data_IF_551987750030
#
_entry.id   IF_551987750030
#
_cell.length_a   1.000
_cell.length_b   1.000
_cell.length_c   1.000
_cell.angle_alpha   90.00
_cell.angle_beta   90.00
_cell.angle_gamma   90.00
#
_symmetry.space_group_name_H-M   'P 1'
#
loop_
_entity.id
_entity.type
_entity.pdbx_description
1 polymer ?
#
# COMPACT_ATOMS: atom_id res chain seq x y z
N UNK A 1 104.64 -47.67 -28.15
CA UNK A 1 102.58 -47.92 -28.01
C UNK A 1 102.48 -46.91 -27.11
N UNK A 2 101.70 -46.19 -27.71
CA UNK A 2 100.04 -46.10 -28.59
C UNK A 2 99.42 -45.80 -27.44
N UNK A 3 98.99 -44.28 -27.39
CA UNK A 3 97.52 -44.01 -26.37
C UNK A 3 96.34 -44.49 -26.32
N UNK A 4 95.81 -44.28 -25.60
CA UNK A 4 94.44 -43.41 -25.84
C UNK A 4 94.02 -42.46 -24.59
N UNK A 5 93.90 -41.31 -24.84
CA UNK A 5 92.70 -39.77 -24.72
C UNK A 5 91.50 -40.83 -23.55
N UNK A 6 91.09 -39.95 -22.33
CA UNK A 6 90.10 -40.06 -21.39
C UNK A 6 89.86 -39.21 -20.53
N UNK A 7 89.23 -38.33 -20.84
CA UNK A 7 88.15 -37.33 -20.01
C UNK A 7 88.37 -37.12 -18.78
N UNK A 8 88.49 -36.08 -17.98
CA UNK A 8 88.46 -35.75 -16.24
C UNK A 8 86.80 -35.22 -16.62
N UNK A 9 86.09 -35.82 -16.75
CA UNK A 9 84.26 -35.55 -16.17
C UNK A 9 84.26 -36.13 -15.01
N UNK A 10 84.16 -35.34 -14.13
CA UNK A 10 83.83 -35.70 -12.46
C UNK A 10 82.59 -35.20 -12.56
N UNK A 11 81.55 -35.76 -11.55
CA UNK A 11 80.07 -35.85 -11.79
C UNK A 11 79.76 -35.83 -10.13
N UNK A 12 79.16 -34.73 -9.72
CA UNK A 12 78.68 -34.62 -7.80
C UNK A 12 77.93 -35.46 -7.47
N UNK A 13 77.46 -36.40 -7.56
CA UNK A 13 77.23 -37.44 -6.62
C UNK A 13 78.50 -37.75 -5.90
N UNK A 14 79.96 -37.84 -6.19
CA UNK A 14 80.90 -38.00 -6.15
C UNK A 14 82.25 -37.19 -5.80
N UNK A 15 81.88 -35.60 -5.30
CA UNK A 15 83.37 -34.56 -5.07
C UNK A 15 84.27 -35.16 -5.98
N UNK A 16 84.35 -33.92 -7.28
CA UNK A 16 85.25 -33.47 -7.60
C UNK A 16 84.93 -32.54 -7.92
N UNK A 17 86.01 -31.40 -8.32
CA UNK A 17 86.07 -29.84 -8.60
C UNK A 17 85.92 -29.84 -10.26
N UNK A 18 84.61 -29.28 -10.25
CA UNK A 18 84.22 -28.74 -12.00
C UNK A 18 84.75 -27.83 -11.87
N UNK A 19 85.75 -26.64 -11.26
CA UNK A 19 85.65 -25.11 -12.33
C UNK A 19 86.65 -25.86 -13.65
N UNK A 20 85.50 -25.57 -14.51
CA UNK A 20 86.31 -25.56 -15.96
C UNK A 20 87.49 -24.90 -15.68
N UNK A 21 88.88 -25.21 -15.75
CA UNK A 21 89.88 -24.81 -16.01
C UNK A 21 89.46 -24.05 -17.56
N UNK A 22 90.44 -22.84 -17.85
CA UNK A 22 89.96 -22.45 -18.80
C UNK A 22 90.75 -23.09 -20.07
N UNK A 23 90.27 -23.76 -20.78
CA UNK A 23 90.73 -24.92 -22.04
C UNK A 23 90.79 -24.45 -22.89
N UNK A 24 91.86 -24.04 -23.61
CA UNK A 24 91.71 -22.46 -25.13
C UNK A 24 91.11 -22.97 -26.23
N UNK A 25 89.96 -24.07 -26.18
CA UNK A 25 89.06 -24.80 -27.18
C UNK A 25 87.28 -23.86 -26.52
N UNK A 26 86.99 -23.46 -25.05
CA UNK A 26 85.71 -22.78 -25.07
C UNK A 26 85.96 -22.27 -25.91
N UNK A 27 84.32 -21.92 -26.37
CA UNK A 27 83.41 -20.98 -26.87
C UNK A 27 82.25 -20.87 -26.89
N UNK A 28 81.88 -19.46 -26.91
CA UNK A 28 79.78 -19.53 -26.96
C UNK A 28 79.71 -20.12 -28.50
N UNK A 29 78.47 -21.09 -28.25
CA UNK A 29 77.66 -21.95 -29.53
C UNK A 29 77.30 -21.50 -30.29
N UNK A 30 76.82 -19.78 -29.92
CA UNK A 30 76.37 -19.24 -30.89
C UNK A 30 77.25 -18.17 -32.25
N UNK A 31 78.13 -17.64 -31.49
CA UNK A 31 78.92 -16.83 -32.06
C UNK A 31 80.51 -17.09 -31.93
N UNK A 32 81.10 -18.03 -31.49
CA UNK A 32 82.31 -18.55 -31.47
C UNK A 32 83.21 -17.56 -30.05
N UNK A 33 82.54 -16.49 -29.89
CA UNK A 33 83.72 -15.88 -28.67
C UNK A 33 84.08 -16.72 -27.62
N UNK A 34 85.18 -15.95 -27.22
CA UNK A 34 86.01 -17.12 -26.01
C UNK A 34 86.30 -16.25 -24.65
N UNK A 35 85.65 -14.92 -24.90
CA UNK A 35 85.65 -14.04 -23.62
C UNK A 35 84.53 -14.07 -23.16
N UNK A 36 84.51 -13.68 -21.78
CA UNK A 36 83.03 -13.68 -20.81
C UNK A 36 82.56 -14.99 -21.21
N UNK A 37 82.52 -15.78 -20.76
CA UNK A 37 81.90 -17.39 -21.27
C UNK A 37 80.98 -17.45 -19.94
N UNK A 38 79.69 -17.71 -20.34
CA UNK A 38 79.17 -18.34 -18.72
C UNK A 38 78.56 -19.74 -19.03
N UNK A 39 78.50 -21.36 -18.54
CA UNK A 39 77.84 -22.20 -18.80
C UNK A 39 76.68 -22.77 -18.07
N UNK A 40 75.84 -22.91 -18.61
CA UNK A 40 74.79 -23.45 -17.97
C UNK A 40 75.21 -24.62 -17.13
N UNK A 41 74.67 -24.68 -15.82
CA UNK A 41 74.69 -25.83 -14.87
C UNK A 41 74.10 -26.79 -14.90
N UNK A 42 72.83 -26.64 -15.89
CA UNK A 42 71.69 -27.58 -15.90
C UNK A 42 72.36 -28.25 -17.06
N UNK A 43 72.40 -28.11 -18.43
CA UNK A 43 72.89 -28.91 -19.57
C UNK A 43 74.40 -28.38 -20.48
N UNK A 44 75.07 -27.70 -20.11
CA UNK A 44 76.50 -27.46 -20.11
C UNK A 44 76.37 -26.22 -21.35
N UNK A 45 75.37 -25.80 -21.71
CA UNK A 45 75.73 -24.92 -22.85
C UNK A 45 76.54 -23.80 -22.50
N UNK A 46 77.24 -23.22 -23.31
CA UNK A 46 78.36 -22.42 -23.40
C UNK A 46 77.37 -20.96 -23.99
N UNK A 47 77.42 -20.03 -23.05
CA UNK A 47 77.20 -18.55 -23.72
C UNK A 47 78.05 -17.39 -23.55
N UNK A 48 78.18 -16.04 -24.17
CA UNK A 48 78.81 -15.46 -23.88
C UNK A 48 77.52 -14.26 -22.90
N UNK A 49 78.46 -13.43 -22.07
CA UNK A 49 77.66 -13.00 -20.87
C UNK A 49 76.87 -11.91 -21.29
N UNK A 50 76.63 -10.87 -20.45
CA UNK A 50 75.44 -9.63 -21.07
C UNK A 50 75.88 -8.86 -21.72
N UNK A 51 77.01 -8.36 -21.28
CA UNK A 51 77.85 -7.60 -21.86
C UNK A 51 78.58 -7.72 -23.68
N UNK A 52 78.22 -8.79 -23.84
CA UNK A 52 78.28 -9.22 -25.31
C UNK A 52 77.02 -9.22 -26.47
N UNK A 53 76.62 -10.44 -26.34
CA UNK A 53 75.66 -10.92 -27.12
C UNK A 53 74.08 -11.56 -26.69
N UNK A 54 74.89 -11.61 -25.04
CA UNK A 54 73.92 -12.29 -23.99
C UNK A 54 73.05 -13.73 -24.59
N UNK A 55 74.01 -14.40 -25.12
CA UNK A 55 73.58 -16.06 -25.68
C UNK A 55 73.79 -16.61 -24.72
N UNK A 56 74.25 -16.68 -23.18
CA UNK A 56 74.06 -17.46 -21.71
C UNK A 56 72.46 -16.60 -21.67
N UNK A 57 72.54 -15.78 -21.81
CA UNK A 57 70.51 -15.01 -21.39
C UNK A 57 69.34 -15.57 -22.25
N UNK A 58 69.69 -15.75 -23.79
CA UNK A 58 69.12 -16.21 -24.69
C UNK A 58 68.27 -17.97 -24.54
N UNK A 59 70.02 -18.55 -24.27
CA UNK A 59 70.02 -19.78 -23.90
C UNK A 59 68.94 -20.10 -22.66
N UNK A 60 68.64 -19.07 -21.69
CA UNK A 60 67.77 -19.03 -20.40
C UNK A 60 66.19 -18.91 -20.75
N UNK A 61 66.04 -18.07 -21.82
CA UNK A 61 64.74 -17.67 -22.29
C UNK A 61 64.58 -19.05 -23.13
N UNK A 62 65.20 -19.75 -24.17
CA UNK A 62 64.95 -20.53 -24.81
C UNK A 62 64.52 -21.70 -23.88
N UNK A 63 65.31 -22.55 -22.53
CA UNK A 63 65.36 -23.73 -22.40
C UNK A 63 64.79 -23.49 -20.73
N UNK A 64 64.47 -22.27 -20.37
CA UNK A 64 64.16 -22.23 -18.88
C UNK A 64 65.28 -22.46 -17.61
N UNK A 65 66.57 -22.83 -18.42
CA UNK A 65 67.65 -23.09 -17.11
C UNK A 65 68.22 -22.11 -16.74
N UNK A 66 68.06 -22.06 -15.49
CA UNK A 66 68.13 -20.44 -14.45
C UNK A 66 69.50 -20.40 -14.08
N UNK A 67 69.99 -21.37 -13.94
CA UNK A 67 71.45 -21.42 -13.36
C UNK A 67 72.79 -21.18 -14.32
N UNK A 68 73.65 -20.18 -14.55
CA UNK A 68 74.73 -20.36 -15.32
C UNK A 68 76.34 -20.11 -14.26
N UNK A 69 77.32 -20.45 -14.55
CA UNK A 69 78.66 -20.14 -14.17
C UNK A 69 79.23 -19.68 -14.92
N UNK A 70 80.29 -18.67 -14.53
CA UNK A 70 81.38 -17.88 -15.12
C UNK A 70 82.60 -18.75 -15.35
N UNK A 71 83.03 -19.15 -16.44
CA UNK A 71 84.01 -19.92 -17.06
C UNK A 71 84.93 -19.08 -16.40
N UNK A 72 86.12 -20.20 -15.46
CA UNK A 72 87.62 -19.41 -14.91
C UNK A 72 86.94 -18.52 -13.58
N UNK A 73 86.02 -18.40 -13.46
CA UNK A 73 85.37 -17.63 -12.20
C UNK A 73 84.61 -18.37 -11.03
N UNK A 74 84.08 -18.10 -10.06
CA UNK A 74 83.42 -18.76 -9.24
C UNK A 74 82.12 -18.12 -9.14
N UNK A 75 81.85 -17.66 -9.89
CA UNK A 75 80.56 -16.54 -9.45
C UNK A 75 79.36 -17.27 -10.44
N UNK A 76 78.01 -17.62 -9.49
CA UNK A 76 76.79 -18.35 -10.51
C UNK A 76 75.87 -17.02 -10.07
N UNK A 77 75.09 -17.20 -11.77
CA UNK A 77 74.19 -15.80 -11.85
C UNK A 77 72.82 -16.93 -11.84
N UNK A 78 72.03 -16.04 -11.06
CA UNK A 78 70.60 -16.71 -11.01
C UNK A 78 69.80 -15.61 -12.01
N UNK A 79 69.02 -16.30 -13.11
CA UNK A 79 67.81 -15.57 -14.26
C UNK A 79 66.85 -15.19 -13.65
N UNK A 80 66.10 -16.41 -12.53
CA UNK A 80 64.89 -16.15 -12.43
C UNK A 80 65.13 -15.12 -10.83
N UNK A 81 65.97 -15.25 -10.34
CA UNK A 81 66.13 -14.36 -8.51
C UNK A 81 66.50 -12.67 -9.37
N UNK A 82 67.75 -12.79 -10.58
CA UNK A 82 68.34 -11.58 -11.16
C UNK A 82 69.49 -11.38 -10.05
N UNK A 83 69.98 -12.09 -9.60
CA UNK A 83 71.02 -12.25 -8.29
C UNK A 83 72.08 -13.21 -8.49
N UNK A 84 73.26 -12.91 -7.95
CA UNK A 84 74.72 -13.76 -7.99
C UNK A 84 74.19 -14.48 -6.56
N UNK A 85 74.37 -15.99 -6.93
CA UNK A 85 74.20 -16.62 -5.84
C UNK A 85 75.19 -17.86 -4.85
N UNK A 86 75.67 -17.48 -4.07
CA UNK A 86 76.81 -18.00 -3.39
C UNK A 86 76.84 -19.65 -2.87
N UNK A 87 78.41 -20.56 -3.91
CA UNK A 87 77.70 -21.52 -3.52
C UNK A 87 78.30 -22.06 -1.99
N UNK A 88 77.23 -22.65 -1.47
CA UNK A 88 78.42 -23.26 0.25
C UNK A 88 78.88 -24.69 -0.06
N UNK A 89 80.07 -24.06 0.08
CA UNK A 89 81.44 -25.29 0.14
C UNK A 89 81.52 -25.51 0.93
N UNK A 90 80.77 -27.28 1.15
CA UNK A 90 81.19 -28.07 2.64
C UNK A 90 82.45 -28.53 2.20
N UNK A 91 83.58 -28.69 3.60
CA UNK A 91 84.81 -28.93 3.59
C UNK A 91 84.22 -30.35 3.69
N UNK A 92 85.38 -31.33 3.07
CA UNK A 92 84.80 -32.53 2.25
C UNK A 92 85.25 -33.49 3.32
N UNK A 93 85.20 -32.97 4.59
CA UNK A 93 85.80 -34.15 5.84
C UNK A 93 84.12 -34.09 6.82
N UNK A 94 83.45 -33.20 7.25
CA UNK A 94 82.34 -32.90 7.99
C UNK A 94 81.34 -32.29 8.14
N UNK A 95 80.60 -32.05 7.12
CA UNK A 95 79.36 -31.28 6.91
C UNK A 95 78.60 -30.40 7.58
N UNK A 96 79.62 -29.53 9.08
CA UNK A 96 79.03 -28.60 9.53
C UNK A 96 79.51 -27.34 9.18
N UNK A 97 79.30 -26.39 9.00
CA UNK A 97 79.18 -25.14 8.35
C UNK A 97 79.94 -24.16 9.20
N UNK A 98 81.19 -24.20 9.12
CA UNK A 98 82.62 -23.55 9.72
C UNK A 98 82.49 -21.83 9.45
N UNK A 99 81.60 -21.60 10.73
CA UNK A 99 81.86 -20.00 10.87
C UNK A 99 83.26 -19.66 11.27
N UNK A 100 83.71 -18.39 10.68
CA UNK A 100 85.12 -18.04 10.69
C UNK A 100 85.04 -17.74 11.94
N UNK A 101 86.09 -18.21 12.74
CA UNK A 101 86.95 -18.44 13.73
C UNK A 101 88.19 -17.37 13.75
N UNK A 102 87.60 -16.25 14.15
CA UNK A 102 88.92 -14.98 14.25
C UNK A 102 89.03 -14.39 15.31
N UNK A 103 89.53 -14.70 16.44
CA UNK A 103 90.25 -14.04 17.35
C UNK A 103 89.92 -13.48 18.62
N UNK A 104 89.60 -13.53 19.81
CA UNK A 104 89.20 -13.15 20.78
C UNK A 104 87.55 -13.08 21.36
N UNK A 105 87.99 -14.09 22.55
CA UNK A 105 87.04 -14.40 22.83
C UNK A 105 86.03 -13.97 24.26
N UNK A 106 86.52 -12.81 25.11
CA UNK A 106 86.16 -11.76 25.81
C UNK A 106 85.72 -10.94 25.43
N UNK A 107 85.79 -9.85 24.53
CA UNK A 107 85.35 -9.09 23.77
C UNK A 107 83.68 -9.58 23.19
N UNK A 108 83.70 -10.82 22.84
CA UNK A 108 82.89 -11.65 22.24
C UNK A 108 81.65 -11.34 22.78
N UNK A 109 81.85 -12.05 24.36
CA UNK A 109 80.53 -12.56 24.67
C UNK A 109 79.99 -11.34 25.49
N UNK A 110 80.90 -10.12 25.96
CA UNK A 110 80.16 -8.72 26.09
C UNK A 110 79.21 -8.26 25.55
N UNK A 111 79.66 -8.30 24.04
CA UNK A 111 78.69 -8.07 22.45
C UNK A 111 77.70 -8.70 22.56
N UNK A 112 78.08 -9.84 22.85
CA UNK A 112 76.80 -11.23 22.72
C UNK A 112 75.49 -10.45 24.03
N UNK A 113 76.25 -10.10 25.46
CA UNK A 113 75.04 -9.87 26.53
C UNK A 113 74.76 -8.32 25.72
N UNK A 114 75.54 -7.12 25.11
CA UNK A 114 74.73 -6.30 24.80
C UNK A 114 73.68 -6.31 23.91
N UNK A 115 73.96 -7.96 22.80
CA UNK A 115 73.23 -7.52 21.69
C UNK A 115 71.70 -8.01 22.34
N UNK A 116 71.72 -9.37 23.09
CA UNK A 116 70.96 -9.89 24.03
C UNK A 116 70.02 -8.72 24.91
N UNK A 117 70.36 -8.32 25.22
CA UNK A 117 69.84 -7.00 25.97
C UNK A 117 69.49 -6.02 25.02
N UNK A 118 69.38 -5.70 23.88
CA UNK A 118 68.93 -4.58 23.04
C UNK A 118 68.16 -5.91 22.41
N UNK A 119 68.22 -7.11 21.99
CA UNK A 119 67.15 -7.59 21.51
C UNK A 119 65.87 -8.11 22.67
N UNK A 120 66.26 -8.17 24.29
CA UNK A 120 65.26 -7.78 24.89
C UNK A 120 64.20 -6.58 24.83
N UNK A 121 64.88 -5.36 24.72
CA UNK A 121 64.13 -4.30 24.65
C UNK A 121 63.34 -4.27 23.12
N UNK A 122 63.63 -4.57 22.29
CA UNK A 122 63.26 -4.86 21.11
C UNK A 122 61.62 -5.87 21.42
N UNK A 123 62.23 -6.85 22.09
CA UNK A 123 60.73 -7.87 21.61
C UNK A 123 60.08 -7.36 23.66
N UNK A 124 60.47 -6.24 24.45
CA UNK A 124 59.44 -5.76 24.77
C UNK A 124 58.72 -4.70 24.69
N UNK A 125 59.67 -3.58 23.93
CA UNK A 125 58.58 -2.55 22.48
C UNK A 125 57.73 -3.43 22.21
N UNK A 126 57.83 -4.21 21.21
CA UNK A 126 56.94 -5.20 19.95
C UNK A 126 56.21 -5.33 20.70
N UNK A 127 56.29 -6.44 22.15
CA UNK A 127 54.95 -6.57 23.21
C UNK A 127 53.94 -5.73 23.80
N UNK A 128 54.66 -4.53 24.08
CA UNK A 128 53.78 -3.60 24.48
C UNK A 128 53.28 -2.65 23.49
N UNK A 129 53.94 -2.82 22.13
CA UNK A 129 53.40 -2.28 20.74
C UNK A 129 51.65 -3.19 19.93
N UNK A 130 51.73 -4.54 20.27
CA UNK A 130 51.42 -5.67 20.15
C UNK A 130 49.94 -5.39 21.11
N UNK A 131 50.21 -5.57 21.98
CA UNK A 131 49.20 -5.12 23.43
C UNK A 131 48.44 -3.92 23.44
N UNK A 132 49.13 -2.85 22.78
CA UNK A 132 48.39 -1.67 22.64
C UNK A 132 47.49 -2.00 20.95
N UNK A 133 47.93 -2.30 20.39
CA UNK A 133 47.22 -2.69 19.18
C UNK A 133 46.17 -3.59 19.23
N UNK A 134 45.84 -4.63 19.96
CA UNK A 134 45.10 -5.51 20.83
C UNK A 134 43.96 -4.77 21.67
N UNK A 135 44.12 -3.85 22.72
CA UNK A 135 43.20 -3.10 23.70
C UNK A 135 42.83 -1.98 23.01
N UNK A 136 43.62 -1.41 21.53
CA UNK A 136 42.53 -0.40 20.96
C UNK A 136 41.55 -0.92 20.09
N UNK A 137 42.10 -2.29 19.57
CA UNK A 137 40.99 -3.56 18.12
C UNK A 137 39.94 -4.01 19.36
N UNK A 138 39.67 -4.34 20.27
CA UNK A 138 39.31 -4.39 21.64
C UNK A 138 37.58 -3.86 21.94
N UNK A 139 38.74 -2.08 22.16
CA UNK A 139 38.00 -1.59 22.63
C UNK A 139 36.95 -0.47 21.61
N UNK A 140 37.12 -0.88 19.89
CA UNK A 140 36.89 -0.38 19.08
C UNK A 140 35.41 -1.27 19.06
N UNK A 141 35.76 -2.76 18.84
CA UNK A 141 35.03 -3.48 18.68
C UNK A 141 33.35 -3.17 19.99
N UNK A 142 34.26 -3.31 21.11
CA UNK A 142 33.13 -3.21 21.99
C UNK A 142 32.18 -1.83 21.89
N UNK A 143 32.84 -0.66 21.68
CA UNK A 143 32.07 0.28 20.94
C UNK A 143 31.01 0.45 19.98
N UNK A 144 31.34 -0.88 18.86
CA UNK A 144 30.60 -1.03 17.93
C UNK A 144 29.69 -2.06 18.55
N UNK A 145 29.55 -2.68 19.06
CA UNK A 145 28.77 -3.34 19.60
C UNK A 145 27.72 -3.38 20.83
N UNK A 146 28.22 -2.38 21.50
CA UNK A 146 27.42 -1.10 22.77
C UNK A 146 26.63 -0.76 21.47
N UNK A 147 27.12 0.06 20.37
CA UNK A 147 26.24 1.14 19.58
C UNK A 147 25.44 0.04 18.46
N UNK A 148 25.51 -0.79 18.13
CA UNK A 148 24.43 -1.98 17.61
C UNK A 148 23.72 -2.51 18.72
N UNK A 149 23.94 -2.76 20.21
CA UNK A 149 22.88 -3.63 20.69
C UNK A 149 21.49 -2.03 21.21
N UNK A 150 22.56 -0.63 21.42
CA UNK A 150 21.18 0.37 21.88
C UNK A 150 20.81 0.53 20.50
N UNK A 151 21.02 0.37 19.08
CA UNK A 151 19.99 0.44 17.79
C UNK A 151 18.72 -0.33 17.69
N UNK A 152 19.36 -1.89 17.96
CA UNK A 152 18.98 -3.13 18.25
C UNK A 152 17.50 -2.59 19.41
N UNK A 153 17.74 -1.80 20.63
CA UNK A 153 16.98 -2.02 22.05
C UNK A 153 15.97 -0.71 21.37
N UNK A 154 16.54 0.07 20.63
CA UNK A 154 15.50 1.54 20.54
C UNK A 154 14.93 1.34 18.96
N UNK A 155 15.29 0.37 18.22
CA UNK A 155 14.00 -0.39 17.01
C UNK A 155 13.00 -1.40 17.63
N UNK A 156 13.55 -2.42 18.89
CA UNK A 156 13.10 -3.28 19.68
C UNK A 156 11.82 -2.47 20.14
N UNK A 157 12.27 -1.48 21.24
CA UNK A 157 11.10 -0.71 21.52
C UNK A 157 10.26 0.17 21.02
N UNK A 158 10.66 0.53 19.64
CA UNK A 158 9.80 1.47 18.08
C UNK A 158 8.56 0.27 18.14
N UNK A 159 9.06 -0.77 17.48
CA UNK A 159 8.27 -1.98 17.23
C UNK A 159 7.32 -2.40 18.77
N UNK A 160 7.97 -2.36 19.41
CA UNK A 160 6.48 -2.55 20.91
C UNK A 160 5.23 -2.05 20.81
N UNK A 161 5.90 -0.50 20.78
CA UNK A 161 4.57 0.76 20.99
C UNK A 161 3.82 0.75 19.67
N UNK A 162 4.54 0.77 18.65
CA UNK A 162 3.60 0.11 17.00
C UNK A 162 2.89 -0.94 17.04
N UNK A 163 3.47 -1.71 17.33
CA UNK A 163 2.60 -3.22 17.67
C UNK A 163 1.49 -3.06 19.01
N UNK A 164 1.76 -2.55 19.60
CA UNK A 164 0.24 -1.66 20.98
C UNK A 164 -0.54 -1.07 19.92
N UNK A 165 -0.05 0.22 19.90
CA UNK A 165 -0.77 0.75 18.71
C UNK A 165 -1.69 0.06 17.81
N UNK A 166 -1.32 -0.60 17.37
CA UNK A 166 -1.86 -1.83 16.12
C UNK A 166 -2.95 -2.35 16.62
N UNK A 167 -3.02 -2.87 18.24
CA UNK A 167 -3.73 -3.75 18.67
C UNK A 167 -4.95 -3.12 19.09
N UNK A 168 -4.53 -2.17 19.86
CA UNK A 168 -5.49 -0.89 20.22
C UNK A 168 -6.49 -0.36 18.91
N UNK A 169 -5.83 -0.48 17.96
CA UNK A 169 -6.31 0.49 17.03
C UNK A 169 -7.82 -0.60 16.10
N UNK A 170 -7.00 -1.83 15.98
CA UNK A 170 -7.46 -3.08 15.65
C UNK A 170 -8.98 -3.07 16.28
N UNK A 171 -8.68 -3.34 17.80
CA UNK A 171 -9.62 -3.30 18.58
C UNK A 171 -11.06 -2.64 18.23
N UNK A 172 -10.49 -1.63 18.24
CA UNK A 172 -11.39 -0.22 18.31
C UNK A 172 -12.55 -0.25 17.01
N UNK A 173 -11.52 -0.80 15.82
CA UNK A 173 -12.12 -1.03 14.66
C UNK A 173 -13.17 -2.21 14.77
N UNK A 174 -12.75 -3.12 15.11
CA UNK A 174 -14.00 -4.46 15.69
C UNK A 174 -15.06 -3.90 16.27
N UNK A 175 -14.72 -3.10 17.63
CA UNK A 175 -16.16 -2.95 18.06
C UNK A 175 -16.72 -2.36 16.79
N UNK A 176 -16.35 -0.71 16.69
CA UNK A 176 -16.92 0.05 15.87
C UNK A 176 -17.87 -0.66 14.52
N UNK A 177 -17.29 -1.51 14.20
CA UNK A 177 -17.63 -2.82 12.78
C UNK A 177 -18.78 -3.70 13.23
N UNK A 178 -18.67 -4.40 14.58
CA UNK A 178 -19.94 -4.45 15.64
C UNK A 178 -21.17 -3.96 15.45
N UNK A 179 -20.66 -2.84 16.11
CA UNK A 179 -21.40 -1.64 16.36
C UNK A 179 -22.43 -1.22 14.98
N UNK A 180 -21.62 -0.85 13.76
CA UNK A 180 -22.06 -0.43 12.55
C UNK A 180 -23.08 -1.59 12.11
N UNK A 181 -22.59 -3.27 12.42
CA UNK A 181 -23.83 -4.44 11.63
C UNK A 181 -24.83 -4.07 12.90
N UNK A 182 -24.89 -3.64 14.12
CA UNK A 182 -25.77 -3.93 14.76
C UNK A 182 -27.23 -2.77 14.29
N UNK A 183 -26.60 -1.42 14.23
CA UNK A 183 -27.02 -0.56 13.60
C UNK A 183 -27.60 -0.68 12.45
N UNK A 184 -26.82 -1.08 11.87
CA UNK A 184 -27.20 -1.45 10.08
C UNK A 184 -29.13 -2.62 10.35
N UNK A 185 -29.09 -3.42 11.43
CA UNK A 185 -29.59 -4.27 11.71
C UNK A 185 -30.96 -3.85 12.29
N UNK A 186 -30.83 -2.69 13.06
CA UNK A 186 -31.77 -2.06 13.85
C UNK A 186 -32.49 -1.16 12.97
N UNK A 187 -32.01 -0.57 11.87
CA UNK A 187 -32.47 0.53 10.57
C UNK A 187 -33.09 -0.39 9.77
N UNK A 188 -32.68 -1.55 9.65
CA UNK A 188 -33.91 -2.10 8.83
C UNK A 188 -34.74 -2.61 9.21
N UNK A 189 -35.10 -2.85 10.58
CA UNK A 189 -36.08 -3.48 11.32
C UNK A 189 -37.04 -1.75 11.62
N UNK A 190 -36.28 -0.61 11.48
CA UNK A 190 -37.19 0.87 11.99
C UNK A 190 -37.63 0.84 10.59
N UNK A 191 -37.14 0.37 9.40
CA UNK A 191 -37.69 1.31 7.73
C UNK A 191 -38.65 -0.17 7.37
N UNK A 192 -39.05 -1.12 8.01
CA UNK A 192 -40.20 -2.19 7.55
C UNK A 192 -41.02 -1.61 8.28
N UNK A 193 -40.94 -1.57 9.67
CA UNK A 193 -41.53 -0.88 10.43
C UNK A 193 -42.61 0.43 10.01
N UNK A 194 -41.46 1.42 9.64
CA UNK A 194 -42.02 2.76 8.94
C UNK A 194 -42.76 2.62 7.31
N UNK A 195 -42.36 1.40 7.10
CA UNK A 195 -43.50 1.43 5.81
C UNK A 195 -44.52 0.88 6.16
N UNK A 196 -44.82 -0.47 6.80
CA UNK A 196 -45.89 -1.08 7.71
C UNK A 196 -47.09 0.08 7.82
N UNK A 197 -46.48 0.78 8.73
CA UNK A 197 -47.35 1.96 9.32
C UNK A 197 -47.31 3.10 8.19
N UNK A 198 -46.86 3.50 7.04
CA UNK A 198 -46.94 4.29 6.30
C UNK A 198 -47.91 4.13 5.45
N UNK A 199 -47.92 2.79 4.83
CA UNK A 199 -48.76 1.99 4.48
C UNK A 199 -50.86 2.03 4.94
N UNK A 200 -50.25 2.02 6.00
CA UNK A 200 -51.63 1.64 7.20
C UNK A 200 -52.52 3.60 7.25
N UNK A 201 -51.35 4.09 7.52
CA UNK A 201 -51.56 5.31 7.54
C UNK A 201 -52.71 6.02 6.10
N UNK A 202 -51.90 5.30 5.22
CA UNK A 202 -52.38 5.56 3.86
C UNK A 202 -53.65 5.30 3.66
N UNK A 203 -54.05 4.02 3.53
CA UNK A 203 -55.11 3.41 3.80
C UNK A 203 -56.43 4.01 4.05
N UNK A 204 -56.13 4.03 5.49
CA UNK A 204 -56.99 4.95 6.49
C UNK A 204 -57.32 6.54 6.24
N UNK A 205 -56.16 7.22 5.69
CA UNK A 205 -56.71 8.41 4.96
C UNK A 205 -57.37 7.97 3.72
N UNK A 206 -57.65 7.41 3.18
CA UNK A 206 -58.66 6.97 1.55
C UNK A 206 -59.83 6.65 2.49
N UNK A 207 -59.44 5.76 3.32
CA UNK A 207 -60.83 5.65 3.89
C UNK A 207 -61.76 6.65 4.38
N UNK A 208 -61.02 7.51 5.39
CA UNK A 208 -61.65 8.36 5.97
C UNK A 208 -62.25 9.78 4.66
N UNK A 209 -61.33 9.51 3.82
CA UNK A 209 -61.79 10.58 2.55
C UNK A 209 -62.93 10.47 2.00
N UNK A 210 -63.37 8.49 1.89
CA UNK A 210 -64.37 7.98 1.37
C UNK A 210 -65.68 8.28 2.02
N UNK A 211 -65.53 8.12 3.38
CA UNK A 211 -66.47 7.98 4.67
C UNK A 211 -67.04 9.87 3.96
N UNK A 212 -65.75 10.60 4.27
CA UNK A 212 -66.09 12.35 4.43
C UNK A 212 -66.52 12.37 3.28
N UNK A 213 -66.43 11.74 2.20
CA UNK A 213 -67.63 11.80 0.79
C UNK A 213 -68.80 11.84 1.08
N UNK A 214 -69.20 10.38 1.18
CA UNK A 214 -70.10 9.73 1.34
C UNK A 214 -71.19 10.42 2.33
N UNK A 215 -70.73 10.87 3.51
CA UNK A 215 -71.57 11.65 4.41
C UNK A 215 -72.02 13.20 4.23
N UNK A 216 -71.59 13.67 3.20
CA UNK A 216 -71.85 14.67 2.38
C UNK A 216 -72.51 14.70 1.46
N UNK A 217 -72.48 13.46 0.24
CA UNK A 217 -74.18 13.52 -0.62
C UNK A 217 -74.82 12.60 0.43
N UNK A 218 -74.82 11.80 1.58
CA UNK A 218 -76.30 11.85 2.22
C UNK A 218 -76.75 13.12 3.01
N UNK A 219 -75.92 13.68 2.97
CA UNK A 219 -76.48 15.48 3.59
C UNK A 219 -77.01 16.53 2.29
N UNK A 220 -76.29 16.00 1.10
CA UNK A 220 -76.69 16.80 0.04
C UNK A 220 -78.52 16.26 -0.41
N UNK A 221 -78.71 14.98 -0.61
CA UNK A 221 -79.47 14.25 -0.68
C UNK A 221 -80.15 14.85 0.16
N UNK A 222 -80.35 14.05 1.58
CA UNK A 222 -81.40 14.76 2.53
C UNK A 222 -81.61 16.29 2.41
N UNK A 223 -81.02 17.23 2.31
CA UNK A 223 -81.32 18.63 1.79
C UNK A 223 -82.32 18.67 0.40
N UNK A 224 -81.86 17.90 -0.45
CA UNK A 224 -83.02 17.95 -1.72
C UNK A 224 -84.33 16.83 -1.44
N UNK A 225 -84.30 16.17 -0.72
CA UNK A 225 -85.84 15.35 -0.26
C UNK A 225 -86.07 16.41 1.15
N UNK A 226 -86.00 16.84 1.52
CA UNK A 226 -86.60 18.04 2.34
C UNK A 226 -86.93 18.53 1.67
N UNK A 227 -86.31 19.73 1.00
CA UNK A 227 -86.90 20.52 -0.13
C UNK A 227 -88.30 19.73 -0.95
N UNK A 228 -87.78 18.61 -1.35
CA UNK A 228 -88.92 17.96 -2.25
C UNK A 228 -90.27 18.15 -1.09
N UNK A 229 -90.33 17.26 -0.09
CA UNK A 229 -91.10 17.31 1.02
C UNK A 229 -91.78 18.47 0.96
N UNK A 230 -91.23 19.38 1.25
CA UNK A 230 -91.83 20.53 1.78
C UNK A 230 -92.65 21.65 0.54
N UNK A 231 -91.92 21.36 -0.97
CA UNK A 231 -92.47 21.91 -2.15
C UNK A 231 -93.74 21.07 -2.15
N UNK A 232 -93.98 19.47 -2.02
CA UNK A 232 -94.91 18.60 -2.22
C UNK A 232 -96.25 19.04 -1.01
N UNK A 233 -95.87 19.47 0.31
CA UNK A 233 -96.57 19.33 0.90
C UNK A 233 -96.92 20.97 1.37
N UNK A 234 -96.30 21.94 0.64
CA UNK A 234 -97.19 23.52 0.34
C UNK A 234 -98.31 22.95 -0.58
N UNK A 235 -97.80 22.34 -2.03
CA UNK A 235 -98.41 21.95 -3.06
C UNK A 235 -99.87 21.47 -2.47
N UNK A 236 -99.97 20.06 -1.84
CA UNK A 236 -100.83 19.56 -0.69
C UNK A 236 -101.72 20.67 -0.22
N UNK A 237 -101.29 21.44 0.93
CA UNK A 237 -102.31 21.98 1.03
C UNK A 237 -102.80 23.52 0.35
N UNK A 238 -102.07 24.01 -0.60
CA UNK A 238 -102.61 24.82 -1.08
C UNK A 238 -103.78 24.35 -1.90
N UNK A 239 -103.57 23.06 -2.57
CA UNK A 239 -104.82 22.26 -2.81
C UNK A 239 -105.86 21.67 -2.09
N UNK A 240 -105.57 21.60 -1.05
CA UNK A 240 -106.83 21.42 0.34
C UNK A 240 -107.28 22.38 0.40
N UNK A 241 -106.64 23.64 0.71
CA UNK A 241 -106.94 25.00 0.82
C UNK A 241 -107.64 25.36 -0.31
N UNK A 242 -107.41 25.32 -1.78
CA UNK A 242 -108.26 25.75 -2.95
C UNK A 242 -109.68 24.65 -3.11
N UNK A 243 -109.83 23.30 -2.58
CA UNK A 243 -110.90 22.54 -2.63
C UNK A 243 -111.82 23.02 -1.24
N UNK A 244 -111.47 23.39 -0.21
CA UNK A 244 -112.07 23.88 1.14
C UNK A 244 -112.52 25.23 0.64
N UNK A 245 -111.92 25.68 0.03
CA UNK A 245 -113.00 26.87 -0.82
C UNK A 245 -113.61 26.73 -1.40
N UNK A 246 -113.27 26.58 -2.25
CA UNK A 246 -114.42 25.19 -3.53
C UNK A 246 -115.58 25.09 -2.55
N UNK A 247 -115.82 23.97 -1.61
CA UNK A 247 -116.98 23.30 -1.16
C UNK A 247 -117.15 24.91 0.18
N UNK A 248 -116.50 25.67 0.47
CA UNK A 248 -117.08 26.28 1.23
C UNK A 248 -118.04 27.46 0.08
N UNK A 249 -117.52 27.68 -0.74
CA UNK A 249 -118.60 28.71 -2.06
C UNK A 249 -119.70 27.48 -2.58
N UNK A 250 -119.46 26.37 -2.29
CA UNK A 250 -120.84 25.05 -2.97
C UNK A 250 -121.70 26.17 -1.74
N UNK A 251 -121.22 25.75 -0.52
CA UNK A 251 -122.28 25.44 0.42
C UNK A 251 -122.73 27.10 0.73
N UNK A 252 -122.09 28.01 0.67
CA UNK A 252 -122.58 29.33 0.54
C UNK A 252 -123.97 29.50 -0.55
N UNK A 253 -123.78 29.14 -1.77
CA UNK A 253 -124.30 29.03 -2.91
C UNK A 253 -125.70 28.07 -2.43
N UNK A 254 -125.57 26.79 -2.10
CA UNK A 254 -126.49 26.56 -1.94
C UNK A 254 -127.32 27.21 -0.31
N UNK A 255 -126.71 27.66 0.83
CA UNK A 255 -127.50 28.57 1.44
C UNK A 255 -127.99 29.84 1.14
N UNK A 256 -127.50 30.18 -0.08
CA UNK A 256 -127.96 31.52 -0.45
C UNK A 256 -129.20 31.51 -1.78
N UNK A 257 -129.10 29.67 -2.14
CA UNK A 257 -130.13 29.58 -2.54
C UNK A 257 -131.60 29.02 -1.63
N UNK A 258 -130.91 27.95 -0.49
CA UNK A 258 -132.09 27.74 0.44
C UNK A 258 -133.05 29.19 0.88
N UNK A 259 -132.31 30.40 0.78
CA UNK A 259 -132.87 31.68 1.71
C UNK A 259 -133.39 32.31 0.77
N UNK A 260 -133.28 32.15 -0.47
CA UNK A 260 -134.17 32.97 -1.99
C UNK A 260 -134.89 32.04 -2.14
N UNK A 261 -135.26 30.78 -1.53
CA UNK A 261 -136.53 29.66 -1.62
C UNK A 261 -137.53 29.80 -0.60
N UNK A 262 -136.45 30.65 0.48
CA UNK A 262 -137.26 30.51 1.55
C UNK A 262 -138.06 32.06 1.18
N UNK A 263 -137.32 33.29 0.99
CA UNK A 263 -137.68 34.55 1.01
C UNK A 263 -139.10 34.55 -0.43
N UNK A 264 -139.02 33.82 -1.62
CA UNK A 264 -139.39 33.30 -2.57
C UNK A 264 -140.98 32.76 -1.85
N UNK A 265 -140.91 31.92 -1.00
CA UNK A 265 -142.10 31.29 -0.53
C UNK A 265 -142.56 32.27 0.70
N UNK A 266 -142.10 33.60 1.54
CA UNK A 266 -142.46 34.02 2.51
C UNK A 266 -143.10 35.31 1.27
N UNK A 267 -142.82 35.52 0.33
CA UNK A 267 -143.91 36.50 -0.47
C UNK A 267 -143.47 38.01 -0.13
N UNK A 268 -141.43 37.82 0.08
CA UNK A 268 -141.26 39.37 -0.27
C UNK A 268 -140.47 39.64 -1.41
N UNK A 269 -140.36 38.85 -2.51
CA UNK A 269 -139.51 39.00 -4.01
C UNK A 269 -140.50 37.80 -4.58
N UNK A 270 -141.11 39.08 -5.98
CA UNK A 270 -141.89 38.70 -7.19
C UNK A 270 -141.09 38.00 -8.52
N UNK A 271 -141.23 36.99 -9.26
CA UNK A 271 -140.08 36.62 -10.37
C UNK A 271 -140.02 37.62 -11.30
N UNK A 272 -140.25 38.94 -11.22
CA UNK A 272 -140.07 39.76 -12.32
C UNK A 272 -138.81 40.36 -11.83
N UNK A 273 -138.26 40.63 -10.99
CA UNK A 273 -137.27 41.37 -10.74
C UNK A 273 -135.97 41.14 -10.73
N UNK A 274 -136.06 39.59 -11.30
CA UNK A 274 -134.47 39.00 -11.74
C UNK A 274 -134.07 39.08 -13.01
N UNK A 275 -134.92 39.34 -13.60
CA UNK A 275 -134.60 39.44 -15.19
C UNK A 275 -134.20 40.76 -15.76
N UNK A 276 -134.12 42.37 -14.58
CA UNK A 276 -133.81 43.91 -14.78
C UNK A 276 -132.09 44.14 -14.42
N UNK A 277 -131.57 43.28 -13.69
CA UNK A 277 -130.48 43.07 -12.92
C UNK A 277 -129.02 42.99 -13.63
N UNK A 278 -128.98 43.84 -14.23
CA UNK A 278 -127.71 44.14 -15.12
C UNK A 278 -126.68 44.55 -14.25
N UNK A 279 -125.74 43.81 -13.84
CA UNK A 279 -124.01 43.64 -13.03
C UNK A 279 -123.26 43.96 -14.03
N UNK A 280 -122.83 45.06 -14.02
CA UNK A 280 -121.29 46.15 -14.69
C UNK A 280 -120.48 45.85 -13.53
N UNK A 281 -119.73 44.64 -14.22
CA UNK A 281 -118.22 44.16 -13.80
C UNK A 281 -117.45 44.86 -14.02
N UNK A 282 -116.58 46.52 -13.55
CA UNK A 282 -115.49 46.65 -13.84
C UNK A 282 -114.39 46.12 -13.70
N UNK A 283 -113.75 45.69 -14.73
CA UNK A 283 -112.29 45.09 -14.85
C UNK A 283 -111.47 45.57 -14.44
N UNK A 284 -110.56 46.18 -12.96
CA UNK A 284 -109.45 46.61 -12.84
C UNK A 284 -108.47 45.60 -12.35
N UNK A 285 -107.68 45.51 -13.80
CA UNK A 285 -106.29 45.33 -13.69
C UNK A 285 -105.56 45.40 -12.89
N UNK A 286 -104.49 44.21 -13.40
CA UNK A 286 -103.33 43.11 -12.68
C UNK A 286 -102.05 44.15 -12.50
N UNK A 287 -102.03 43.76 -10.93
CA UNK A 287 -100.47 44.32 -10.87
C UNK A 287 -99.23 43.43 -11.28
N UNK A 288 -98.75 44.69 -12.03
CA UNK A 288 -97.13 44.15 -12.48
C UNK A 288 -96.18 43.01 -11.59
N UNK A 289 -95.83 41.93 -12.23
CA UNK A 289 -94.74 41.69 -12.26
C UNK A 289 -93.27 42.36 -11.98
N UNK A 290 -92.65 42.29 -10.70
CA UNK A 290 -90.78 43.24 -10.79
C UNK A 290 -90.45 42.08 -10.74
N UNK A 291 -89.32 41.34 -11.53
CA UNK A 291 -88.27 40.88 -11.53
C UNK A 291 -86.73 41.88 -11.03
N UNK A 292 -86.44 41.17 -9.80
CA UNK A 292 -85.21 41.33 -9.28
C UNK A 292 -84.27 40.84 -9.72
N UNK A 293 -83.32 41.53 -10.88
CA UNK A 293 -82.31 40.69 -11.32
C UNK A 293 -81.34 40.06 -9.85
N UNK A 294 -80.94 38.91 -9.96
CA UNK A 294 -79.20 38.38 -9.43
C UNK A 294 -77.91 39.27 -9.11
N UNK A 295 -77.67 39.32 -8.57
CA UNK A 295 -76.00 39.90 -8.63
C UNK A 295 -75.23 39.05 -7.47
N UNK A 296 -74.37 37.47 -8.61
CA UNK A 296 -73.74 37.12 -8.46
C UNK A 296 -72.59 37.88 -7.68
N UNK A 297 -71.71 37.94 -6.44
CA UNK A 297 -70.20 37.82 -6.01
C UNK A 297 -69.42 36.79 -6.11
N UNK A 298 -69.03 36.62 -6.85
CA UNK A 298 -67.36 35.65 -6.53
C UNK A 298 -66.43 36.24 -6.33
N UNK A 299 -65.67 35.91 -5.58
CA UNK A 299 -64.31 36.64 -4.95
C UNK A 299 -64.14 36.69 -3.55
#
# INVERSE_FOLDING_TARGET
>A
MTQPSKNIFRCPICRYTQTPEIVPDQKCFDCGRTSDLWMCLICGNIGCGRYAAAHAYKHYENTSHIFTLQIGGKLVWDYAGDNYVHRLIESSTDGKPVEYDGVNSDSFEKEKEKISAVQLEYTCLLTSQLENQRLFYEEKLRESDERFNEYSREAQQKINSLESELKSTRKELTSISAELLTLSNAKKQIDKKHLLSQTKCQTLQNELDEEKQMCKLLRDDKEILSRQLEETDQKRKMEVGALEEQIHDLLLHFETEAKIKEQIENGAISKEELEQSNVELKEDITPKVLSKKNRRRKK
#
